data_IF_249525719370
#
_entry.id   IF_249525719370
#
_cell.length_a   1.000
_cell.length_b   1.000
_cell.length_c   1.000
_cell.angle_alpha   90.00
_cell.angle_beta   90.00
_cell.angle_gamma   90.00
#
_symmetry.space_group_name_H-M   'P 1'
#
loop_
_entity.id
_entity.type
_entity.pdbx_description
1 polymer ?
#
# COMPACT_ATOMS: atom_id res chain seq x y z
N UNK A 1 38.50 -18.08 -4.35
CA UNK A 1 37.78 -17.86 -5.25
C UNK A 1 36.49 -18.41 -5.50
N UNK A 2 36.49 -19.49 -5.18
CA UNK A 2 34.28 -20.29 -5.88
C UNK A 2 33.38 -19.56 -4.40
N UNK A 3 33.83 -20.18 -3.05
CA UNK A 3 33.49 -19.64 -2.02
C UNK A 3 32.81 -18.41 -2.11
N UNK A 4 33.31 -17.28 -2.64
CA UNK A 4 33.62 -16.01 -2.97
C UNK A 4 32.13 -15.70 -3.78
N UNK A 5 32.35 -16.55 -4.82
CA UNK A 5 31.53 -16.55 -6.27
C UNK A 5 29.96 -16.68 -5.86
N UNK A 6 30.16 -17.95 -5.21
CA UNK A 6 29.06 -18.78 -4.46
C UNK A 6 28.21 -17.61 -2.98
N UNK A 7 28.42 -16.78 -2.29
CA UNK A 7 28.77 -16.40 -1.61
C UNK A 7 27.69 -14.59 -2.24
N UNK A 8 28.30 -14.31 -3.10
CA UNK A 8 27.58 -13.37 -3.51
C UNK A 8 26.46 -13.64 -4.73
N UNK A 9 26.52 -14.94 -5.50
CA UNK A 9 25.46 -15.03 -6.05
C UNK A 9 23.98 -15.14 -4.94
N UNK A 10 24.41 -15.20 -3.86
CA UNK A 10 23.17 -15.54 -2.45
C UNK A 10 22.41 -14.42 -2.04
N UNK A 11 23.52 -13.36 -2.39
CA UNK A 11 22.90 -12.03 -1.94
C UNK A 11 22.50 -10.92 -2.96
N UNK A 12 22.49 -11.60 -3.97
CA UNK A 12 21.94 -10.92 -5.24
C UNK A 12 20.15 -11.78 -5.40
N UNK A 13 20.04 -12.84 -4.97
CA UNK A 13 18.78 -13.27 -4.77
C UNK A 13 17.71 -12.87 -3.60
N UNK A 14 18.76 -12.43 -2.59
CA UNK A 14 17.77 -11.59 -1.57
C UNK A 14 17.26 -10.49 -2.06
N UNK A 15 17.87 -9.57 -2.78
CA UNK A 15 17.54 -8.25 -3.38
C UNK A 15 16.10 -7.61 -4.22
N UNK A 16 16.06 -9.30 -4.62
CA UNK A 16 14.75 -9.15 -5.76
C UNK A 16 13.35 -9.23 -4.79
N UNK A 17 13.84 -9.47 -3.33
CA UNK A 17 12.56 -10.15 -2.72
C UNK A 17 11.58 -8.95 -1.97
N UNK A 18 12.50 -7.45 -2.21
CA UNK A 18 11.72 -6.95 -1.65
C UNK A 18 10.98 -5.79 -2.09
N UNK A 19 10.79 -6.18 -3.83
CA UNK A 19 10.03 -5.40 -4.46
C UNK A 19 8.43 -5.83 -4.86
N UNK A 20 7.68 -6.50 -3.87
CA UNK A 20 6.54 -6.73 -3.58
C UNK A 20 5.13 -5.65 -3.72
N UNK A 21 5.84 -4.66 -2.90
CA UNK A 21 5.05 -3.38 -2.80
C UNK A 21 5.32 -2.61 -2.93
N UNK A 22 5.15 -1.42 -3.78
CA UNK A 22 5.44 -0.11 -4.14
C UNK A 22 4.79 1.08 -2.59
N UNK A 23 5.98 1.16 -1.52
CA UNK A 23 5.63 2.25 -0.55
C UNK A 23 4.37 1.79 0.45
N UNK A 24 5.06 0.54 0.61
CA UNK A 24 3.51 0.02 2.25
C UNK A 24 4.06 0.55 2.87
N UNK A 25 5.45 0.78 3.36
CA UNK A 25 5.86 1.48 4.92
C UNK A 25 6.03 2.79 4.72
N UNK A 26 6.02 3.53 3.56
CA UNK A 26 5.23 5.31 3.98
C UNK A 26 3.79 5.30 3.92
N UNK A 27 2.92 4.46 3.03
CA UNK A 27 1.59 4.33 3.23
C UNK A 27 1.19 3.99 4.72
N UNK A 28 1.26 3.11 5.60
CA UNK A 28 1.55 2.22 6.46
C UNK A 28 1.19 3.05 7.95
N UNK A 29 2.47 4.07 7.76
CA UNK A 29 2.85 4.96 8.35
C UNK A 29 1.85 6.59 8.64
N UNK A 30 1.13 6.66 7.03
CA UNK A 30 0.74 8.24 6.94
C UNK A 30 -0.30 7.95 8.05
N UNK A 31 -0.89 9.36 8.25
CA UNK A 31 -2.26 9.76 9.39
C UNK A 31 -2.78 10.51 8.25
N UNK A 32 -4.37 10.64 8.57
CA UNK A 32 -5.23 11.91 7.90
C UNK A 32 -5.04 13.07 7.57
N UNK A 33 -5.01 13.88 6.92
CA UNK A 33 -4.93 15.14 7.16
C UNK A 33 -5.55 16.03 8.05
N UNK A 34 -5.25 17.37 8.31
CA UNK A 34 -6.12 18.34 9.19
C UNK A 34 -7.55 18.42 8.75
N UNK A 35 -8.44 18.33 9.42
CA UNK A 35 -9.55 18.97 8.87
C UNK A 35 -9.88 20.08 8.10
N UNK A 36 -10.75 20.11 7.08
CA UNK A 36 -10.93 21.32 6.79
C UNK A 36 -11.87 22.59 7.32
N UNK A 37 -11.36 23.06 7.14
CA UNK A 37 -11.93 24.73 7.14
C UNK A 37 -12.53 25.17 6.56
N UNK A 38 -13.77 25.22 6.82
CA UNK A 38 -14.46 25.62 5.95
C UNK A 38 -14.52 27.14 5.81
N UNK A 39 -14.30 28.02 5.09
CA UNK A 39 -14.49 29.31 5.06
C UNK A 39 -15.69 30.12 4.65
N UNK A 40 -16.11 31.17 6.04
CA UNK A 40 -17.34 31.67 5.69
C UNK A 40 -17.79 32.23 4.26
N UNK A 41 -18.96 32.37 3.74
CA UNK A 41 -20.39 32.07 4.03
C UNK A 41 -20.43 30.58 4.28
N UNK A 42 -19.24 29.48 3.24
CA UNK A 42 -19.38 28.05 3.04
C UNK A 42 -19.36 27.87 4.63
N UNK A 43 -20.08 26.66 4.63
CA UNK A 43 -20.32 25.99 6.21
C UNK A 43 -20.23 24.37 5.41
N UNK A 44 -19.75 23.60 6.65
CA UNK A 44 -19.37 22.20 6.71
C UNK A 44 -20.70 21.62 5.98
N UNK A 45 -21.65 21.72 5.85
CA UNK A 45 -23.26 21.19 5.14
C UNK A 45 -22.88 21.36 3.56
N UNK A 46 -22.54 22.47 2.85
CA UNK A 46 -21.88 22.68 1.91
C UNK A 46 -20.90 22.33 1.23
N UNK A 47 -20.14 21.36 1.66
CA UNK A 47 -19.35 20.28 1.65
C UNK A 47 -19.85 18.91 1.13
N UNK A 48 -19.95 18.32 -0.02
CA UNK A 48 -19.29 16.72 -0.20
C UNK A 48 -18.74 16.21 0.72
N UNK A 49 -18.97 14.53 1.11
CA UNK A 49 -18.36 14.00 2.08
C UNK A 49 -17.34 13.52 1.29
N UNK A 50 -16.49 13.78 0.27
CA UNK A 50 -15.33 13.56 -0.51
C UNK A 50 -14.29 13.79 0.07
N UNK A 51 -14.29 14.61 1.48
CA UNK A 51 -12.77 14.62 2.35
C UNK A 51 -12.78 13.98 3.52
N UNK A 52 -14.02 13.17 4.02
CA UNK A 52 -14.83 12.58 5.43
C UNK A 52 -13.74 11.24 5.17
N UNK A 53 -12.42 11.24 5.83
CA UNK A 53 -11.33 10.23 5.39
C UNK A 53 -11.92 9.45 6.91
N UNK A 54 -11.91 8.10 6.37
CA UNK A 54 -12.33 6.93 7.53
C UNK A 54 -11.45 7.11 8.26
N UNK A 55 -11.58 6.41 9.64
CA UNK A 55 -10.37 6.33 11.06
C UNK A 55 -9.77 4.99 9.97
N UNK A 56 -8.08 5.25 9.99
CA UNK A 56 -7.23 4.32 9.76
C UNK A 56 -7.74 2.82 10.72
N UNK A 57 -7.84 1.83 10.18
CA UNK A 57 -7.31 0.71 10.90
C UNK A 57 -6.05 0.55 11.62
N UNK A 58 -6.16 -0.20 12.45
CA UNK A 58 -4.56 -0.75 13.31
C UNK A 58 -3.93 -1.78 12.73
N UNK A 59 -4.82 -2.35 11.16
CA UNK A 59 -3.82 -3.42 10.95
C UNK A 59 -4.33 -3.73 9.33
N UNK A 60 -3.54 -3.75 8.47
CA UNK A 60 -3.70 -3.87 7.26
C UNK A 60 -3.02 -5.10 6.50
N UNK A 61 -3.98 -6.52 6.48
CA UNK A 61 -3.09 -7.13 5.66
C UNK A 61 -4.01 -7.75 4.23
N UNK A 62 -3.82 -6.57 3.49
CA UNK A 62 -4.10 -7.38 2.24
C UNK A 62 -3.38 -7.86 1.37
N UNK A 63 -4.05 -9.01 0.79
CA UNK A 63 -3.47 -10.19 -0.39
C UNK A 63 -3.55 -9.32 -1.68
N UNK A 64 -2.39 -8.39 -2.76
CA UNK A 64 -2.34 -8.36 -3.18
C UNK A 64 -2.55 -9.38 -4.74
N UNK A 65 -1.75 -10.84 -4.31
CA UNK A 65 -2.08 -11.58 -5.36
C UNK A 65 -3.13 -11.49 -6.15
N UNK A 66 -3.14 -12.29 -7.93
CA UNK A 66 -4.22 -12.52 -8.31
C UNK A 66 -5.83 -13.24 -8.04
N UNK A 67 -6.40 -13.09 -7.37
CA UNK A 67 -7.73 -14.31 -7.11
C UNK A 67 -7.73 -15.49 -7.78
N UNK A 68 -7.07 -16.25 -7.47
CA UNK A 68 -7.05 -17.84 -8.02
C UNK A 68 -8.45 -18.41 -8.85
N UNK A 69 -9.47 -17.29 -8.34
CA UNK A 69 -11.19 -18.07 -8.90
C UNK A 69 -11.04 -17.59 -10.31
N UNK A 70 -10.28 -17.25 -11.10
CA UNK A 70 -10.51 -17.07 -12.53
C UNK A 70 -9.40 -17.50 -13.27
N UNK A 71 -9.27 -19.07 -12.97
CA UNK A 71 -8.38 -20.15 -13.85
C UNK A 71 -9.34 -21.19 -13.99
N UNK A 72 -10.95 -20.54 -14.23
CA UNK A 72 -12.20 -21.79 -15.12
C UNK A 72 -11.37 -21.15 -16.02
N UNK A 73 -10.54 -22.52 -16.88
CA UNK A 73 -11.28 -23.20 -18.25
C UNK A 73 -12.04 -22.39 -19.24
N UNK A 74 -11.61 -21.71 -21.08
CA UNK A 74 -12.32 -21.86 -21.48
C UNK A 74 -11.63 -22.43 -22.28
N UNK A 75 -11.86 -23.76 -22.81
CA UNK A 75 -11.59 -24.84 -23.82
C UNK A 75 -11.77 -24.17 -25.29
#
# INVERSE_FOLDING_TARGET
MKKIVLAMSTLGLVACSQYASTGEKMYLQSRNGASINVPSPLTAANIGHFYDLPTPASTFNMNVEPPTAMAKTIS
#
